data_IF_824127751428
#
_entry.id   IF_824127751428
#
_cell.length_a   1.000
_cell.length_b   1.000
_cell.length_c   1.000
_cell.angle_alpha   90.00
_cell.angle_beta   90.00
_cell.angle_gamma   90.00
#
_symmetry.space_group_name_H-M   'P 1'
#
loop_
_entity.id
_entity.type
_entity.pdbx_description
1 polymer ?
#
# COMPACT_ATOMS: atom_id res chain seq x y z
N UNK A 1 10.29 -3.67 -0.99
CA UNK A 1 9.78 -3.06 0.11
C UNK A 1 8.61 -3.41 0.60
N UNK A 2 7.79 -3.69 -0.10
CA UNK A 2 6.68 -4.42 -0.24
C UNK A 2 6.28 -5.65 0.17
N UNK A 3 7.90 -6.67 -0.56
CA UNK A 3 7.73 -8.37 -0.71
C UNK A 3 8.11 -8.24 1.00
N UNK A 4 8.82 -7.90 1.52
CA UNK A 4 9.10 -8.57 2.82
C UNK A 4 7.94 -8.24 3.77
N UNK A 5 6.74 -7.46 3.67
CA UNK A 5 5.43 -7.83 4.48
C UNK A 5 4.54 -8.71 3.99
N UNK A 6 4.19 -8.33 2.74
CA UNK A 6 3.77 -9.48 1.66
C UNK A 6 3.92 -10.79 1.94
N UNK A 7 3.72 -11.44 2.59
CA UNK A 7 4.41 -12.81 3.13
C UNK A 7 3.32 -14.08 1.69
N UNK A 8 2.08 -13.66 1.70
CA UNK A 8 1.15 -14.79 0.60
C UNK A 8 1.52 -13.79 -1.03
N UNK A 9 2.22 -13.12 -1.29
CA UNK A 9 3.18 -12.60 -2.81
C UNK A 9 1.50 -12.14 -3.57
N UNK A 10 0.71 -11.69 -2.83
CA UNK A 10 -0.18 -11.13 -3.63
C UNK A 10 -0.31 -9.77 -4.53
N UNK A 11 0.35 -9.30 -4.06
CA UNK A 11 0.98 -7.86 -4.13
C UNK A 11 -0.05 -6.94 -3.64
N UNK A 12 -0.31 -7.01 -2.83
CA UNK A 12 -1.57 -5.61 -1.50
C UNK A 12 -0.66 -6.21 -0.30
N UNK A 13 -1.39 -5.68 0.59
CA UNK A 13 -0.72 -5.96 2.03
C UNK A 13 -1.90 -6.10 2.80
N UNK A 14 -2.47 -7.20 3.75
CA UNK A 14 -3.10 -7.28 4.49
C UNK A 14 -2.93 -6.43 5.98
N UNK A 15 -4.16 -5.80 6.45
CA UNK A 15 -4.00 -5.69 7.74
C UNK A 15 -3.08 -6.55 8.98
N UNK A 16 -3.32 -7.39 8.41
CA UNK A 16 -2.65 -8.64 10.04
C UNK A 16 -0.92 -8.99 8.98
N UNK A 17 -0.84 -8.25 7.91
CA UNK A 17 0.41 -7.96 7.41
C UNK A 17 1.42 -6.62 7.55
N UNK A 18 0.33 -5.94 7.70
CA UNK A 18 0.80 -4.36 7.75
C UNK A 18 1.44 -4.36 9.14
N UNK A 19 2.47 -3.57 9.52
CA UNK A 19 2.94 -3.06 10.91
C UNK A 19 2.16 -2.36 11.60
N UNK A 20 2.08 -2.28 13.10
CA UNK A 20 1.07 -1.96 13.39
C UNK A 20 1.12 -0.20 13.42
N UNK A 21 2.10 0.56 13.23
CA UNK A 21 1.62 2.00 12.55
C UNK A 21 1.04 1.94 11.59
N UNK A 22 1.29 1.31 10.68
CA UNK A 22 0.34 1.12 9.13
C UNK A 22 -1.18 0.57 9.77
N UNK A 23 -1.31 -0.35 10.63
CA UNK A 23 -2.55 -0.75 11.39
C UNK A 23 -3.36 0.33 11.78
N UNK A 24 -3.01 1.50 12.63
CA UNK A 24 -3.18 2.26 12.69
C UNK A 24 -3.81 3.69 11.84
N UNK A 25 -3.02 3.71 10.59
CA UNK A 25 -3.19 4.53 9.24
C UNK A 25 -4.54 3.66 8.53
N UNK A 26 -4.83 2.42 8.63
CA UNK A 26 -4.90 0.81 7.45
C UNK A 26 -6.01 1.96 7.01
N UNK A 27 -7.09 1.92 7.71
CA UNK A 27 -8.53 3.00 7.36
C UNK A 27 -8.57 3.83 6.79
N UNK A 28 -7.00 4.87 6.79
CA UNK A 28 -7.37 5.81 6.16
C UNK A 28 -6.99 5.72 4.66
N UNK A 29 -5.97 4.86 4.31
CA UNK A 29 -5.52 4.41 3.66
C UNK A 29 -5.72 3.41 2.40
N UNK A 30 -6.77 2.19 3.11
CA UNK A 30 -7.42 1.75 2.75
C UNK A 30 -9.06 2.28 2.24
N UNK A 31 -8.31 3.05 0.81
CA UNK A 31 -9.22 3.92 0.01
C UNK A 31 -10.54 2.99 0.08
N UNK A 32 -10.66 1.79 -0.87
CA UNK A 32 -11.58 0.90 -1.35
C UNK A 32 -12.23 0.23 -0.17
N UNK A 33 -11.59 -0.11 1.05
CA UNK A 33 -12.37 -0.61 2.14
C UNK A 33 -12.13 -1.99 1.94
N UNK A 34 -11.41 -2.54 1.00
CA UNK A 34 -11.53 -4.23 1.38
C UNK A 34 -10.65 -4.54 1.67
N UNK A 35 -10.18 -4.25 2.64
CA UNK A 35 -9.30 -4.62 4.21
C UNK A 35 -7.45 -5.00 3.57
N UNK A 36 -7.43 -4.63 2.45
CA UNK A 36 -6.05 -4.47 1.95
C UNK A 36 -5.71 -3.43 1.56
N UNK A 37 -3.72 -2.89 1.58
CA UNK A 37 -3.44 -2.11 0.57
C UNK A 37 -2.50 -2.60 -0.58
N UNK A 38 -2.81 -2.24 -1.93
CA UNK A 38 -2.70 -2.25 -2.84
C UNK A 38 -0.92 -1.43 -2.92
N UNK A 39 -0.40 -1.69 -4.08
CA UNK A 39 0.94 -1.23 -4.39
C UNK A 39 0.40 0.65 -4.71
N UNK A 40 -0.77 0.95 -5.35
CA UNK A 40 -1.58 2.01 -5.63
C UNK A 40 -1.40 2.87 -4.50
N UNK A 41 -2.18 2.41 -3.64
CA UNK A 41 -3.07 2.89 -2.24
C UNK A 41 -1.51 2.90 -1.48
N UNK A 42 -0.57 2.18 -1.15
CA UNK A 42 0.59 2.07 -0.63
C UNK A 42 1.48 3.36 -1.58
N UNK A 43 1.12 3.53 -2.65
CA UNK A 43 1.90 4.51 -3.43
C UNK A 43 1.35 6.31 -3.28
N UNK A 44 0.24 6.00 -2.69
CA UNK A 44 -0.30 7.54 -1.71
C UNK A 44 0.49 7.97 -0.50
N UNK A 45 0.67 7.19 0.03
CA UNK A 45 1.36 7.15 1.53
C UNK A 45 2.63 7.98 1.09
N UNK A 46 3.34 7.37 -0.02
CA UNK A 46 4.56 8.12 -0.22
C UNK A 46 4.34 9.63 -1.13
N UNK A 47 4.10 10.72 -0.59
CA UNK A 47 3.59 11.82 -0.97
C UNK A 47 4.73 12.22 -2.19
N UNK A 48 4.40 13.35 -3.06
CA UNK A 48 4.80 13.58 -3.89
C UNK A 48 5.80 14.21 -4.56
N UNK A 49 7.06 14.13 -3.16
CA UNK A 49 8.25 14.14 -3.22
C UNK A 49 9.23 13.04 -3.38
N UNK A 50 8.52 11.81 -3.32
CA UNK A 50 9.34 10.50 -3.26
C UNK A 50 9.14 9.31 -4.33
N UNK A 51 9.99 9.73 -5.54
CA UNK A 51 10.37 8.91 -6.78
C UNK A 51 9.97 8.03 -7.26
N UNK A 52 9.15 7.86 -8.79
CA UNK A 52 9.00 7.26 -10.01
C UNK A 52 7.91 6.12 -10.08
N UNK A 53 7.26 6.40 -10.79
CA UNK A 53 6.34 5.31 -11.98
C UNK A 53 5.17 5.71 -12.09
N UNK A 54 4.39 6.19 -12.85
CA UNK A 54 5.15 6.82 -14.02
C UNK A 54 3.68 7.60 -15.07
N UNK A 55 4.15 8.22 -15.80
CA UNK A 55 3.30 8.45 -16.99
C UNK A 55 2.55 7.91 -17.67
N UNK A 56 1.58 7.06 -18.44
CA UNK A 56 1.58 6.17 -19.48
C UNK A 56 0.08 5.69 -19.46
N UNK A 57 -0.99 6.24 -20.12
CA UNK A 57 -2.15 6.22 -20.29
C UNK A 57 -2.65 6.66 -21.21
N UNK A 58 -2.03 7.12 -22.62
CA UNK A 58 -2.57 7.48 -23.95
C UNK A 58 -2.41 6.70 -24.91
#
# INVERSE_FOLDING_TARGET
MLQRLDKDADGKLSKEEAPERMQERFDELDANKDGFLDAGELSKLRGPGGGAGGPGGG
#
